data_IF_871874354301
#
_entry.id   IF_871874354301
#
_cell.length_a   1.000
_cell.length_b   1.000
_cell.length_c   1.000
_cell.angle_alpha   90.00
_cell.angle_beta   90.00
_cell.angle_gamma   90.00
#
_symmetry.space_group_name_H-M   'P 1'
#
loop_
_entity.id
_entity.type
_entity.pdbx_description
1 polymer ?
#
# COMPACT_ATOMS: atom_id res chain seq x y z
N UNK A 1 -8.92 64.73 -39.67
CA UNK A 1 -7.96 66.08 -39.16
C UNK A 1 -8.02 65.09 -37.93
N UNK A 2 -6.67 65.69 -36.95
CA UNK A 2 -6.16 65.90 -35.56
C UNK A 2 -7.12 65.94 -34.65
N UNK A 3 -6.48 64.64 -33.20
CA UNK A 3 -6.53 65.11 -32.28
C UNK A 3 -7.96 65.33 -31.41
N UNK A 4 -8.09 63.89 -30.30
CA UNK A 4 -8.89 64.51 -29.11
C UNK A 4 -7.87 63.69 -28.05
N UNK A 5 -7.34 64.44 -27.11
CA UNK A 5 -6.50 63.59 -25.98
C UNK A 5 -7.90 63.41 -24.75
N UNK A 6 -7.27 62.20 -24.31
CA UNK A 6 -7.76 62.21 -22.99
C UNK A 6 -7.18 61.28 -21.96
N UNK A 7 -7.08 62.04 -20.56
CA UNK A 7 -5.76 61.59 -19.51
C UNK A 7 -6.13 60.50 -19.05
N UNK A 8 -5.00 59.74 -18.47
CA UNK A 8 -4.32 58.45 -17.70
C UNK A 8 -5.23 58.93 -16.12
N UNK A 9 -6.44 58.74 -15.84
CA UNK A 9 -6.54 58.29 -14.18
C UNK A 9 -6.84 56.93 -13.79
N UNK A 10 -5.32 56.53 -13.38
CA UNK A 10 -5.17 55.44 -12.14
C UNK A 10 -5.74 55.77 -11.25
N UNK A 11 -7.24 55.14 -10.95
CA UNK A 11 -7.89 54.86 -9.39
C UNK A 11 -6.76 53.82 -8.66
N UNK A 12 -6.73 53.94 -8.02
CA UNK A 12 -5.95 52.86 -7.13
C UNK A 12 -7.68 52.74 -6.12
N UNK A 13 -8.27 51.56 -6.75
CA UNK A 13 -8.93 50.99 -5.82
C UNK A 13 -8.24 49.71 -5.00
N UNK A 14 -7.49 49.97 -3.69
CA UNK A 14 -7.33 48.84 -3.40
C UNK A 14 -8.63 48.50 -2.42
N UNK A 15 -9.51 47.48 -2.93
CA UNK A 15 -10.22 46.59 -2.23
C UNK A 15 -9.43 45.60 -0.93
N UNK A 16 -9.75 46.27 0.22
CA UNK A 16 -9.21 45.50 1.01
C UNK A 16 -10.60 44.83 1.48
N UNK A 17 -9.97 43.21 0.60
CA UNK A 17 -11.43 42.72 1.01
C UNK A 17 -10.79 41.97 2.39
N UNK A 18 -12.02 41.78 3.25
CA UNK A 18 -11.45 40.97 4.94
C UNK A 18 -10.96 39.91 4.34
N UNK A 19 -9.71 39.15 4.91
CA UNK A 19 -8.91 38.12 4.68
C UNK A 19 -9.78 36.99 5.26
N UNK A 20 -11.17 36.44 4.55
CA UNK A 20 -11.61 35.11 5.19
C UNK A 20 -10.29 33.90 5.56
N UNK A 21 -9.95 33.77 6.53
CA UNK A 21 -9.20 32.96 6.75
C UNK A 21 -10.32 31.70 6.46
N UNK A 22 -10.65 30.70 5.37
CA UNK A 22 -10.77 29.96 5.26
C UNK A 22 -10.08 28.78 6.17
N UNK A 23 -10.73 27.93 7.07
CA UNK A 23 -10.08 27.13 8.01
C UNK A 23 -10.10 26.08 6.85
N UNK A 24 -9.60 25.73 6.17
CA UNK A 24 -9.54 24.64 5.26
C UNK A 24 -9.31 23.47 6.60
N UNK A 25 -10.76 22.65 6.84
CA UNK A 25 -10.87 21.66 7.38
C UNK A 25 -10.11 20.74 7.07
N UNK A 26 -8.90 20.18 8.26
CA UNK A 26 -7.81 19.38 8.28
C UNK A 26 -8.64 18.00 7.19
N UNK A 27 -7.63 17.92 6.18
CA UNK A 27 -8.01 16.56 5.05
C UNK A 27 -8.27 15.63 6.31
N UNK A 28 -9.10 14.83 6.09
CA UNK A 28 -8.98 13.59 6.95
C UNK A 28 -8.30 12.51 6.86
N UNK A 29 -7.10 12.15 7.63
CA UNK A 29 -6.25 11.41 7.86
C UNK A 29 -6.21 10.01 6.39
N UNK A 30 -5.86 9.83 5.31
CA UNK A 30 -6.26 8.87 4.48
C UNK A 30 -6.10 7.29 4.93
N UNK A 31 -5.35 7.58 6.12
CA UNK A 31 -5.67 5.85 6.91
C UNK A 31 -7.44 5.88 6.77
N UNK A 32 -7.85 6.67 8.10
CA UNK A 32 -9.16 6.44 8.37
C UNK A 32 -10.12 6.91 7.18
N UNK A 33 -9.68 7.13 6.21
CA UNK A 33 -10.58 7.24 5.57
C UNK A 33 -11.04 5.86 4.83
N UNK A 34 -10.10 5.12 5.31
CA UNK A 34 -10.13 3.64 4.53
C UNK A 34 -10.74 2.35 5.34
N UNK A 35 -11.28 3.06 6.58
CA UNK A 35 -11.57 2.24 7.68
C UNK A 35 -13.07 2.84 8.21
N UNK A 36 -12.98 3.73 8.13
CA UNK A 36 -14.31 4.62 9.00
C UNK A 36 -16.04 4.36 7.72
N UNK A 37 -16.06 3.57 7.77
CA UNK A 37 -17.66 3.82 7.10
C UNK A 37 -19.12 4.39 7.73
N UNK A 38 -18.81 5.80 7.21
CA UNK A 38 -19.69 6.86 7.32
C UNK A 38 -21.42 7.01 7.18
N UNK A 39 -22.29 5.92 7.83
CA UNK A 39 -24.09 5.97 7.23
C UNK A 39 -24.85 7.07 7.93
N UNK A 40 -24.78 8.36 7.54
CA UNK A 40 -25.56 9.27 8.21
C UNK A 40 -27.23 9.35 7.07
N UNK A 41 -28.43 8.81 7.86
CA UNK A 41 -29.81 8.97 7.78
C UNK A 41 -30.77 9.76 7.94
N UNK A 42 -30.59 10.72 8.72
CA UNK A 42 -31.09 11.64 9.56
C UNK A 42 -29.96 12.90 9.17
N UNK A 43 -29.96 13.82 7.94
CA UNK A 43 -28.85 14.84 7.23
C UNK A 43 -29.33 15.99 8.14
N UNK A 44 -28.89 15.91 9.06
CA UNK A 44 -29.25 17.03 10.29
C UNK A 44 -27.85 18.22 11.05
N UNK A 45 -27.41 19.14 10.62
CA UNK A 45 -26.43 19.91 11.13
C UNK A 45 -25.86 19.11 12.54
N UNK A 46 -26.52 18.35 13.76
CA UNK A 46 -26.13 18.30 14.82
C UNK A 46 -25.35 16.89 14.54
N UNK A 47 -26.59 15.76 14.04
CA UNK A 47 -25.99 14.36 14.00
C UNK A 47 -24.79 14.73 12.71
N UNK A 48 -24.48 15.45 11.97
CA UNK A 48 -23.15 15.24 10.95
C UNK A 48 -22.10 16.54 11.97
N UNK A 49 -22.55 16.92 13.10
CA UNK A 49 -21.61 17.79 13.96
C UNK A 49 -20.57 16.71 14.99
N UNK A 50 -22.05 15.81 15.58
CA UNK A 50 -21.62 14.43 16.30
C UNK A 50 -20.25 13.91 15.38
N UNK A 51 -20.67 13.04 13.91
CA UNK A 51 -20.29 12.42 12.96
C UNK A 51 -18.91 13.18 12.41
N UNK A 52 -18.53 14.23 12.94
CA UNK A 52 -17.54 14.72 12.09
C UNK A 52 -16.53 14.67 14.10
N UNK A 53 -17.03 15.25 14.74
CA UNK A 53 -16.46 14.62 16.09
C UNK A 53 -15.50 13.36 16.58
N UNK A 54 -16.45 12.27 15.75
CA UNK A 54 -16.21 11.10 16.29
C UNK A 54 -15.16 11.02 15.66
N UNK A 55 -14.82 11.32 14.39
CA UNK A 55 -13.56 11.22 13.64
C UNK A 55 -12.47 11.62 13.59
N UNK A 56 -12.23 13.05 14.00
CA UNK A 56 -11.48 14.19 14.91
C UNK A 56 -10.83 13.06 16.11
N UNK A 57 -11.66 12.60 16.51
CA UNK A 57 -11.09 11.86 18.03
C UNK A 57 -10.49 10.60 17.88
N UNK A 58 -10.86 9.78 16.50
CA UNK A 58 -10.26 8.60 16.13
C UNK A 58 -8.74 9.35 15.64
N UNK A 59 -8.75 10.66 15.23
CA UNK A 59 -7.99 10.69 13.84
C UNK A 59 -6.56 11.22 15.12
N UNK A 60 -6.77 11.10 16.62
CA UNK A 60 -5.59 11.03 17.49
C UNK A 60 -4.60 9.93 17.56
N UNK A 61 -4.80 8.84 17.00
CA UNK A 61 -4.32 7.48 17.11
C UNK A 61 -2.89 7.54 15.70
N UNK A 62 -2.06 7.27 16.44
CA UNK A 62 -0.93 6.96 15.97
C UNK A 62 -0.82 6.48 14.27
N UNK A 63 -0.60 7.02 13.11
CA UNK A 63 -0.54 6.86 12.06
C UNK A 63 -0.11 5.19 11.50
N UNK A 64 1.29 5.20 12.37
CA UNK A 64 1.26 3.28 12.28
C UNK A 64 0.55 2.31 12.73
N UNK A 65 -0.46 3.13 13.62
CA UNK A 65 -1.67 1.86 13.89
C UNK A 65 -2.59 2.11 12.75
N UNK A 66 -3.10 3.25 12.51
CA UNK A 66 -4.07 3.82 11.07
C UNK A 66 -3.80 2.47 10.19
N UNK A 67 -2.64 2.75 10.01
CA UNK A 67 -2.04 2.60 8.29
C UNK A 67 -2.60 1.29 8.34
N UNK A 68 -1.86 0.44 9.49
CA UNK A 68 -1.58 -1.06 9.94
C UNK A 68 -3.25 -1.48 9.79
N UNK A 69 -4.15 -1.10 10.67
CA UNK A 69 -5.45 -1.38 10.56
C UNK A 69 -6.16 -1.42 9.21
N UNK A 70 -5.71 0.23 8.48
CA UNK A 70 -5.81 -0.06 7.00
C UNK A 70 -5.85 -0.84 5.97
N UNK A 71 -4.72 -1.80 6.41
CA UNK A 71 -3.42 -2.88 5.37
C UNK A 71 -4.74 -3.79 5.44
N UNK A 72 -5.28 -4.46 7.06
CA UNK A 72 -6.16 -5.25 7.44
C UNK A 72 -7.17 -5.64 6.64
N UNK A 73 -8.09 -4.20 6.32
CA UNK A 73 -9.24 -4.22 6.17
C UNK A 73 -10.33 -4.27 7.00
N UNK A 74 -10.04 -4.02 7.87
CA UNK A 74 -11.00 -4.32 9.10
C UNK A 74 -11.80 -2.63 9.27
N UNK A 75 -12.58 -2.64 9.37
CA UNK A 75 -13.91 -1.85 9.13
C UNK A 75 -14.70 -0.68 10.22
N UNK A 76 -14.85 0.44 10.46
CA UNK A 76 -15.49 1.00 11.66
C UNK A 76 -17.18 1.34 11.06
N UNK A 77 -18.23 1.34 11.12
CA UNK A 77 -19.82 1.88 11.05
C UNK A 77 -19.74 2.45 11.99
N UNK A 78 -19.75 4.45 11.56
CA UNK A 78 -20.64 5.05 12.08
C UNK A 78 -21.69 5.58 11.48
N UNK A 79 -22.70 5.50 12.57
CA UNK A 79 -24.03 5.33 12.14
C UNK A 79 -25.47 5.56 12.90
N UNK A 80 -26.03 6.91 12.74
CA UNK A 80 -27.21 7.45 13.30
C UNK A 80 -28.30 6.43 13.40
N UNK A 81 -28.23 5.25 13.08
CA UNK A 81 -29.37 4.53 13.27
C UNK A 81 -28.39 3.46 13.83
N UNK A 82 -29.47 2.50 14.50
CA UNK A 82 -29.03 1.45 15.69
C UNK A 82 -28.77 0.45 14.88
N UNK A 83 -27.53 -0.71 15.60
CA UNK A 83 -26.85 -1.68 15.12
C UNK A 83 -27.21 -2.53 14.47
N UNK A 84 -28.87 -2.91 15.25
CA UNK A 84 -29.85 -4.44 14.51
C UNK A 84 -30.37 -3.39 13.05
N UNK A 85 -30.38 -2.18 13.00
CA UNK A 85 -31.43 -1.96 11.75
C UNK A 85 -30.02 -1.94 10.74
N UNK A 86 -29.20 -1.80 10.74
CA UNK A 86 -28.03 -2.39 9.54
C UNK A 86 -28.19 -3.92 9.48
N UNK A 87 -28.30 -3.83 7.65
CA UNK A 87 -28.38 -5.32 7.32
C UNK A 87 -27.24 -6.69 7.75
N UNK A 88 -26.11 -5.69 7.61
CA UNK A 88 -25.39 -6.87 8.19
C UNK A 88 -25.51 -7.27 9.23
N UNK A 89 -26.35 -6.33 10.75
CA UNK A 89 -26.10 -6.51 12.21
C UNK A 89 -27.84 -7.17 12.60
N UNK A 90 -28.50 -7.59 11.38
CA UNK A 90 -30.33 -7.71 11.77
C UNK A 90 -30.47 -9.23 11.96
N UNK A 91 -29.46 -9.75 12.63
CA UNK A 91 -29.66 -11.28 13.36
C UNK A 91 -29.55 -11.16 14.48
N UNK A 92 -28.64 -10.20 15.03
CA UNK A 92 -28.94 -9.82 16.41
C UNK A 92 -29.46 -9.17 17.27
N UNK A 93 -30.79 -8.91 16.65
CA UNK A 93 -32.00 -8.42 16.92
C UNK A 93 -32.43 -9.64 17.69
N UNK A 94 -32.19 -8.88 19.42
CA UNK A 94 -33.31 -9.84 20.71
C UNK A 94 -32.22 -10.51 21.22
N UNK A 95 -31.29 -10.54 20.79
CA UNK A 95 -30.41 -11.53 21.40
C UNK A 95 -29.85 -10.38 22.43
N UNK A 96 -29.09 -10.84 23.07
CA UNK A 96 -28.53 -10.74 24.60
C UNK A 96 -27.02 -11.03 24.70
N UNK A 97 -25.92 -10.02 24.26
CA UNK A 97 -24.84 -10.43 24.29
C UNK A 97 -23.84 -11.17 25.65
N UNK A 98 -22.72 -11.76 25.65
CA UNK A 98 -22.21 -12.03 26.84
C UNK A 98 -21.95 -10.83 27.62
N UNK A 99 -21.99 -10.80 28.75
CA UNK A 99 -22.03 -10.22 29.73
C UNK A 99 -22.84 -8.72 30.01
N UNK A 100 -23.44 -8.84 29.56
CA UNK A 100 -24.77 -7.91 29.18
C UNK A 100 -26.14 -8.20 29.63
N UNK A 101 -27.22 -7.56 30.21
CA UNK A 101 -28.42 -7.86 30.35
C UNK A 101 -29.34 -7.36 29.45
N UNK A 102 -28.92 -6.26 28.84
CA UNK A 102 -29.61 -5.83 27.42
C UNK A 102 -29.53 -6.20 26.08
N UNK A 103 -30.27 -6.34 25.70
CA UNK A 103 -30.36 -6.41 24.23
C UNK A 103 -29.10 -6.22 22.99
N UNK A 104 -28.65 -6.33 22.08
CA UNK A 104 -28.46 -5.85 20.78
C UNK A 104 -28.76 -4.91 20.51
N UNK A 105 -29.93 -4.61 20.18
CA UNK A 105 -31.07 -3.25 20.13
C UNK A 105 -30.70 -1.99 20.68
N UNK A 106 -30.18 -2.60 22.24
CA UNK A 106 -30.02 -1.10 22.87
C UNK A 106 -28.25 -1.11 22.73
N UNK A 107 -27.73 -1.80 22.59
CA UNK A 107 -26.22 -1.25 23.34
C UNK A 107 -25.50 -0.44 21.38
N UNK A 108 -24.79 0.34 22.28
CA UNK A 108 -24.43 1.66 21.18
C UNK A 108 -23.37 1.18 20.56
N UNK A 109 -22.84 0.03 20.65
CA UNK A 109 -21.27 -0.25 20.10
C UNK A 109 -20.95 -1.64 20.11
N UNK A 110 -20.08 -2.04 19.02
CA UNK A 110 -19.54 -3.45 18.77
C UNK A 110 -18.72 -3.85 18.16
N UNK A 111 -17.45 -4.32 18.72
CA UNK A 111 -16.08 -4.38 18.46
C UNK A 111 -15.79 -5.72 17.67
N UNK A 112 -15.03 -5.83 16.45
CA UNK A 112 -14.65 -6.98 15.84
C UNK A 112 -14.47 -6.09 14.38
N UNK A 113 -14.33 -7.06 13.19
CA UNK A 113 -13.56 -6.73 12.31
C UNK A 113 -14.42 -6.17 11.19
N UNK A 114 -15.63 -6.04 11.52
CA UNK A 114 -16.82 -5.04 11.19
C UNK A 114 -17.19 -4.60 12.37
N UNK A 115 -16.60 -3.24 13.11
CA UNK A 115 -16.92 -2.44 13.89
C UNK A 115 -18.36 -1.41 14.16
N UNK A 116 -18.83 -1.20 15.16
CA UNK A 116 -19.92 -0.25 15.12
C UNK A 116 -20.03 0.95 16.37
N UNK A 117 -19.98 2.09 16.00
CA UNK A 117 -20.44 3.14 16.88
C UNK A 117 -21.62 4.07 16.41
N UNK A 118 -22.76 4.03 17.48
CA UNK A 118 -23.45 5.46 17.30
C UNK A 118 -23.22 6.24 17.51
N UNK A 119 -23.60 6.93 16.42
CA UNK A 119 -23.71 8.56 16.58
C UNK A 119 -24.31 9.30 17.30
N UNK A 120 -23.75 10.23 17.97
CA UNK A 120 -24.01 10.88 19.24
C UNK A 120 -23.79 10.29 20.62
N UNK A 121 -23.54 9.13 20.19
CA UNK A 121 -23.49 8.03 22.02
C UNK A 121 -21.76 7.89 22.61
N UNK A 122 -21.25 9.19 22.09
CA UNK A 122 -19.60 9.10 22.75
C UNK A 122 -19.48 8.94 23.75
N UNK A 123 -20.10 9.54 24.46
CA UNK A 123 -19.87 9.81 25.98
C UNK A 123 -20.81 9.23 27.34
N UNK A 124 -19.74 8.28 28.08
CA UNK A 124 -20.52 7.43 28.95
C UNK A 124 -22.01 8.16 29.42
N UNK A 125 -22.91 7.49 29.68
CA UNK A 125 -24.30 7.31 30.41
C UNK A 125 -25.34 6.66 30.53
N UNK A 126 -26.11 7.28 31.44
CA UNK A 126 -27.40 6.22 31.14
C UNK A 126 -27.89 6.07 29.60
N UNK A 127 -28.19 7.55 29.78
CA UNK A 127 -28.88 7.62 28.20
C UNK A 127 -27.73 7.41 27.04
N UNK A 128 -26.91 6.67 26.72
CA UNK A 128 -26.08 6.32 26.07
C UNK A 128 -26.13 5.16 25.86
N UNK A 129 -26.18 4.73 26.92
CA UNK A 129 -26.23 2.78 27.28
C UNK A 129 -24.52 2.20 27.19
N UNK A 130 -23.80 3.13 28.11
CA UNK A 130 -22.58 2.22 28.26
C UNK A 130 -22.01 3.56 29.32
N UNK A 131 -20.85 2.56 29.23
CA UNK A 131 -19.72 2.79 30.91
C UNK A 131 -18.48 3.38 30.23
N UNK A 132 -18.07 3.48 28.71
CA UNK A 132 -16.79 3.30 28.42
C UNK A 132 -16.36 5.08 28.46
N UNK A 133 -15.29 5.40 28.69
CA UNK A 133 -15.07 7.15 28.52
C UNK A 133 -14.66 7.48 26.97
N UNK A 134 -15.05 6.88 26.44
CA UNK A 134 -15.61 7.05 25.03
C UNK A 134 -15.66 5.87 24.16
N UNK A 135 -17.18 6.12 23.64
CA UNK A 135 -17.36 4.92 22.71
C UNK A 135 -16.59 4.15 21.32
N UNK A 136 -16.42 5.21 20.77
CA UNK A 136 -16.02 4.95 19.43
C UNK A 136 -14.43 4.52 19.66
N UNK A 137 -13.50 5.10 20.21
CA UNK A 137 -12.16 4.96 21.16
C UNK A 137 -11.85 3.65 21.93
N UNK A 138 -13.04 3.42 22.57
CA UNK A 138 -13.03 1.76 22.86
C UNK A 138 -13.55 0.67 21.62
N UNK A 139 -14.89 0.78 20.98
CA UNK A 139 -14.59 -0.17 20.10
C UNK A 139 -13.54 0.17 19.11
N UNK A 140 -12.85 0.82 18.70
CA UNK A 140 -11.54 1.27 17.98
C UNK A 140 -10.27 0.39 18.65
N UNK A 141 -10.41 0.74 19.80
CA UNK A 141 -9.56 -0.26 20.94
C UNK A 141 -9.52 -2.08 20.74
N UNK A 142 -10.74 -2.34 20.41
CA UNK A 142 -11.21 -3.83 20.30
C UNK A 142 -10.50 -4.03 18.82
N UNK A 143 -10.52 -3.19 17.82
CA UNK A 143 -10.07 -3.23 16.12
C UNK A 143 -8.68 -3.50 16.23
N UNK A 144 -7.88 -2.33 17.09
CA UNK A 144 -6.30 -2.54 17.25
C UNK A 144 -5.88 -3.94 18.11
N UNK A 145 -6.81 -4.21 19.21
CA UNK A 145 -6.37 -5.39 19.24
C UNK A 145 -6.06 -6.88 19.07
N UNK A 146 -7.06 -6.85 17.70
CA UNK A 146 -7.20 -7.87 17.04
C UNK A 146 -6.55 -7.78 15.81
N UNK A 147 -5.89 -6.54 14.61
CA UNK A 147 -6.17 -6.65 13.88
C UNK A 147 -5.16 -5.53 13.32
N UNK A 148 -4.27 -4.99 14.37
CA UNK A 148 -3.01 -3.99 13.99
C UNK A 148 -1.57 -5.05 13.86
N UNK A 149 -1.82 -6.05 13.80
CA UNK A 149 -0.63 -7.22 13.59
C UNK A 149 -1.49 -8.35 13.47
N UNK A 150 -1.36 -8.53 12.25
CA UNK A 150 -2.19 -10.29 11.84
C UNK A 150 -1.38 -11.64 12.85
N UNK A 151 -2.50 -12.07 13.21
CA UNK A 151 -2.19 -13.14 14.28
C UNK A 151 -1.70 -12.63 15.73
N UNK A 152 -1.76 -11.87 15.90
CA UNK A 152 -1.43 -11.24 17.09
C UNK A 152 -2.48 -10.12 17.63
N UNK A 153 -3.51 -10.71 18.97
CA UNK A 153 -4.25 -10.32 19.56
C UNK A 153 -3.35 -9.31 20.93
N UNK A 154 -3.36 -8.13 20.40
CA UNK A 154 -2.22 -7.18 22.10
C UNK A 154 -2.66 -7.53 23.40
N UNK A 155 -3.69 -7.37 23.98
CA UNK A 155 -4.26 -7.69 24.96
C UNK A 155 -3.89 -9.18 25.55
N UNK A 156 -3.73 -10.34 24.47
CA UNK A 156 -3.14 -11.79 24.90
C UNK A 156 -2.14 -11.66 24.88
N UNK A 157 -0.78 -10.59 24.84
CA UNK A 157 0.47 -11.11 24.61
C UNK A 157 0.82 -10.80 26.40
N UNK A 158 1.68 -11.40 26.68
CA UNK A 158 2.50 -11.51 28.20
C UNK A 158 2.58 -10.27 28.67
N UNK A 159 3.61 -9.71 27.70
CA UNK A 159 3.72 -7.82 28.16
C UNK A 159 2.41 -7.15 28.66
N UNK A 160 1.78 -7.11 27.97
CA UNK A 160 0.33 -6.53 28.27
C UNK A 160 -0.72 -7.09 29.73
N UNK A 161 -0.52 -8.82 29.22
CA UNK A 161 -1.49 -9.60 30.37
C UNK A 161 -0.37 -9.26 31.86
N UNK A 162 0.89 -8.75 31.69
CA UNK A 162 1.54 -8.36 32.75
C UNK A 162 0.97 -7.17 33.67
N UNK A 163 0.81 -6.05 32.79
CA UNK A 163 0.49 -4.75 32.87
C UNK A 163 -0.90 -4.45 33.27
N UNK A 164 -2.00 -5.71 33.01
CA UNK A 164 -3.11 -5.82 33.42
C UNK A 164 -3.23 -6.37 35.07
N UNK A 165 -2.26 -7.36 35.24
CA UNK A 165 -2.38 -7.65 36.40
C UNK A 165 -1.69 -6.84 37.45
N UNK A 166 -0.70 -5.93 37.31
CA UNK A 166 -0.57 -5.03 38.25
C UNK A 166 -0.96 -3.55 38.19
N UNK A 167 -1.72 -3.35 36.86
CA UNK A 167 -2.54 -1.84 37.03
C UNK A 167 -3.90 -1.73 37.09
N UNK A 168 -4.83 -3.11 36.74
CA UNK A 168 -6.21 -2.99 36.31
C UNK A 168 -6.50 -2.46 38.13
N UNK A 169 -6.47 -2.91 39.19
CA UNK A 169 -7.21 -2.60 40.33
C UNK A 169 -6.74 -1.65 40.55
N UNK A 170 -5.98 -0.53 39.91
CA UNK A 170 -5.26 0.68 40.60
C UNK A 170 -6.21 1.97 39.83
N UNK A 171 -6.67 1.63 38.10
CA UNK A 171 -7.26 2.37 37.47
C UNK A 171 -9.09 1.94 38.24
N UNK A 172 -9.08 0.43 37.94
CA UNK A 172 -10.87 0.23 37.85
C UNK A 172 -10.92 -0.81 39.43
N UNK A 173 -10.39 -0.16 40.68
CA UNK A 173 -10.39 -0.67 41.76
C UNK A 173 -11.63 -1.96 42.03
N UNK A 174 -12.83 -1.85 41.43
CA UNK A 174 -14.37 -2.67 41.76
C UNK A 174 -14.77 -2.75 40.41
N UNK A 175 -14.18 -2.89 39.25
CA UNK A 175 -14.79 -3.29 38.06
C UNK A 175 -14.57 -4.78 37.90
N UNK A 176 -15.49 -5.49 37.45
CA UNK A 176 -15.02 -6.74 37.51
C UNK A 176 -15.35 -7.19 36.35
N UNK A 177 -15.75 -6.58 35.68
CA UNK A 177 -16.25 -6.66 33.46
C UNK A 177 -14.47 -6.46 33.07
N UNK A 178 -13.63 -5.37 33.88
CA UNK A 178 -12.34 -5.48 32.67
C UNK A 178 -11.35 -6.28 33.78
N UNK A 179 -11.57 -7.50 34.21
CA UNK A 179 -11.29 -9.07 34.59
C UNK A 179 -11.46 -9.32 33.05
N UNK A 180 -12.16 -9.16 32.07
CA UNK A 180 -11.61 -9.46 30.62
C UNK A 180 -10.64 -8.48 30.20
N UNK A 181 -9.24 -9.58 29.75
CA UNK A 181 -8.50 -8.40 29.40
C UNK A 181 -8.26 -7.29 28.23
N UNK A 182 -9.49 -8.11 27.07
CA UNK A 182 -9.58 -7.25 26.02
C UNK A 182 -10.61 -6.26 25.90
N UNK A 183 -11.33 -5.87 27.16
CA UNK A 183 -12.48 -5.19 27.26
C UNK A 183 -11.55 -4.47 28.54
N UNK A 184 -10.61 -4.29 28.91
CA UNK A 184 -9.66 -3.46 29.74
C UNK A 184 -8.53 -3.14 28.29
N UNK A 185 -8.18 -3.73 27.72
CA UNK A 185 -7.61 -3.15 26.35
C UNK A 185 -8.16 -2.08 25.95
N UNK A 186 -9.53 -2.73 25.59
CA UNK A 186 -10.07 -1.36 24.35
C UNK A 186 -10.29 -0.10 25.49
N UNK A 187 -10.78 -0.52 26.68
CA UNK A 187 -10.74 1.02 27.55
C UNK A 187 -9.81 1.26 27.95
N UNK A 188 -8.48 1.21 28.43
CA UNK A 188 -7.32 1.70 28.83
C UNK A 188 -6.99 2.29 27.52
N UNK A 189 -6.85 1.92 26.02
CA UNK A 189 -6.49 2.42 24.77
C UNK A 189 -7.62 3.53 24.60
N UNK A 190 -8.93 3.39 24.97
CA UNK A 190 -9.51 5.00 25.42
C UNK A 190 -8.87 5.81 25.76
N UNK A 191 -8.70 5.86 27.74
CA UNK A 191 -7.68 6.63 27.98
C UNK A 191 -7.07 7.26 27.64
N UNK A 192 -6.14 6.44 26.70
CA UNK A 192 -4.98 6.89 25.95
C UNK A 192 -5.25 7.91 24.78
N UNK A 193 -6.00 7.87 23.96
CA UNK A 193 -6.21 8.41 22.71
C UNK A 193 -7.03 9.77 22.83
N UNK A 194 -7.99 9.83 23.75
CA UNK A 194 -9.22 10.40 24.39
C UNK A 194 -8.78 11.74 24.02
N UNK A 195 -8.39 12.13 25.30
CA UNK A 195 -7.99 13.66 25.98
C UNK A 195 -6.22 13.17 26.78
N UNK A 196 -5.71 15.11 26.81
CA UNK A 196 -4.61 14.65 27.55
C UNK A 196 -5.19 14.17 29.37
N UNK A 197 -6.36 14.85 29.42
CA UNK A 197 -6.67 14.60 30.79
C UNK A 197 -6.70 12.93 31.45
N UNK A 198 -7.50 12.28 30.47
CA UNK A 198 -7.89 10.89 30.43
C UNK A 198 -6.18 9.99 30.19
N UNK A 199 -5.88 10.80 29.57
CA UNK A 199 -3.62 10.28 29.46
C UNK A 199 -3.27 10.34 30.50
N UNK A 200 -3.24 11.26 31.07
CA UNK A 200 -2.79 11.71 32.30
C UNK A 200 -3.01 10.81 33.50
N UNK A 201 -4.48 10.52 33.31
CA UNK A 201 -4.90 9.42 34.28
C UNK A 201 -4.30 7.95 34.26
N UNK A 202 -3.77 8.10 33.07
CA UNK A 202 -3.48 5.95 32.71
C UNK A 202 -2.00 6.68 33.33
N UNK A 203 -1.14 7.52 32.93
CA UNK A 203 -0.06 8.00 33.54
C UNK A 203 0.58 7.34 35.48
N UNK A 204 -1.03 8.02 35.96
CA UNK A 204 -0.74 8.08 37.06
C UNK A 204 -1.34 6.69 37.75
N UNK A 205 -2.24 5.83 37.46
CA UNK A 205 -3.31 5.21 37.87
C UNK A 205 -2.62 3.51 37.46
N UNK A 206 -2.34 3.53 35.93
CA UNK A 206 -1.84 2.58 35.84
C UNK A 206 -0.52 2.80 34.27
N UNK A 207 0.64 3.17 35.13
CA UNK A 207 1.78 3.39 34.42
C UNK A 207 2.41 2.47 33.76
N UNK A 208 2.20 1.23 34.02
CA UNK A 208 2.63 0.08 33.14
C UNK A 208 1.77 0.20 32.27
N UNK A 209 0.69 -0.24 32.27
CA UNK A 209 0.11 -0.14 30.88
C UNK A 209 0.10 1.59 30.11
N UNK A 210 0.49 2.40 30.85
CA UNK A 210 0.64 3.39 30.07
C UNK A 210 2.06 3.17 29.09
N UNK A 211 2.67 2.45 29.91
CA UNK A 211 4.24 2.28 29.01
C UNK A 211 4.40 1.68 27.79
N UNK A 212 3.21 0.65 27.82
CA UNK A 212 2.80 -0.25 26.84
C UNK A 212 1.90 0.16 25.32
N UNK A 213 1.70 1.23 25.46
CA UNK A 213 1.04 1.98 24.56
C UNK A 213 2.10 3.03 24.07
N UNK A 214 3.01 3.85 24.76
CA UNK A 214 4.36 4.56 24.74
C UNK A 214 5.05 3.25 23.89
N UNK A 215 5.53 2.29 23.77
CA UNK A 215 6.58 1.24 22.72
C UNK A 215 5.48 1.09 21.67
N UNK A 216 3.93 0.86 22.03
CA UNK A 216 3.51 0.02 20.78
C UNK A 216 3.88 0.64 19.06
N UNK A 217 3.58 1.93 18.74
CA UNK A 217 4.18 2.29 17.60
C UNK A 217 5.30 1.81 17.11
N UNK A 218 6.21 1.52 17.74
CA UNK A 218 7.66 1.40 17.53
C UNK A 218 7.68 -0.55 17.78
N UNK A 219 6.75 -0.84 17.91
CA UNK A 219 6.48 -2.18 18.00
C UNK A 219 6.06 -2.92 16.73
N UNK A 220 5.51 -1.91 16.01
CA UNK A 220 4.81 -1.86 15.02
C UNK A 220 5.49 -1.86 13.62
N UNK A 221 5.07 -2.95 12.75
CA UNK A 221 6.34 -2.96 11.76
C UNK A 221 4.68 -2.82 10.56
N UNK A 222 5.48 -2.08 9.60
CA UNK A 222 4.42 -1.70 8.23
C UNK A 222 5.00 -2.25 7.27
N UNK A 223 4.06 -2.82 6.26
CA UNK A 223 4.63 -3.50 4.85
C UNK A 223 3.75 -2.01 4.04
N UNK A 224 5.24 -1.62 3.61
CA UNK A 224 5.54 -0.25 2.63
C UNK A 224 4.99 -0.49 0.91
N UNK A 225 5.36 -1.50 0.39
CA UNK A 225 5.95 -2.24 -0.43
C UNK A 225 5.97 -3.63 -0.97
N UNK A 226 5.23 -4.19 -1.76
CA UNK A 226 5.10 -5.25 -1.88
C UNK A 226 5.03 -6.38 -3.50
N UNK A 227 5.93 -6.66 -4.15
CA UNK A 227 5.88 -7.50 -5.60
C UNK A 227 5.92 -8.68 -4.97
N UNK A 228 6.05 -9.32 -6.31
CA UNK A 228 6.38 -10.85 -5.88
C UNK A 228 7.48 -11.37 -5.66
N UNK A 229 8.62 -10.37 -5.45
CA UNK A 229 9.95 -10.99 -5.57
C UNK A 229 10.69 -10.34 -4.66
N UNK A 230 9.99 -9.28 -3.81
CA UNK A 230 10.58 -8.10 -2.87
C UNK A 230 9.60 -7.63 -2.26
N UNK A 231 9.53 -6.96 -0.69
CA UNK A 231 8.97 -6.33 0.01
C UNK A 231 10.28 -5.15 0.64
N UNK A 232 8.91 -4.23 1.33
CA UNK A 232 9.84 -3.28 1.75
C UNK A 232 8.76 -3.11 3.56
N UNK A 233 9.84 -3.12 4.23
CA UNK A 233 8.67 -2.92 5.79
C UNK A 233 9.52 -1.16 6.09
N UNK A 234 8.37 -0.56 6.80
CA UNK A 234 9.26 0.15 7.65
C UNK A 234 8.88 0.46 8.79
N UNK A 235 8.99 0.73 10.16
CA UNK A 235 8.87 0.99 11.31
C UNK A 235 9.29 2.57 12.03
N UNK A 236 8.71 2.75 13.35
CA UNK A 236 8.69 4.57 14.17
C UNK A 236 10.32 4.07 14.46
N UNK A 237 10.92 4.72 13.91
CA UNK A 237 12.14 5.24 15.33
C UNK A 237 11.88 5.68 16.36
N UNK A 238 12.15 4.85 17.82
CA UNK A 238 11.76 5.54 19.17
C UNK A 238 13.07 6.45 19.24
N UNK A 239 14.06 6.48 19.39
CA UNK A 239 15.09 7.16 19.68
C UNK A 239 16.34 7.71 18.32
N UNK A 240 16.75 8.63 17.92
CA UNK A 240 17.51 8.84 16.82
C UNK A 240 19.02 8.45 17.33
N UNK A 241 19.69 7.74 16.41
CA UNK A 241 20.85 7.23 15.85
C UNK A 241 20.94 5.68 16.92
N UNK A 242 19.44 5.09 17.34
CA UNK A 242 19.60 3.58 17.47
C UNK A 242 19.96 2.74 16.01
N UNK A 243 20.48 1.79 15.99
CA UNK A 243 20.64 1.05 14.98
C UNK A 243 19.78 -0.52 14.88
N UNK A 244 19.85 -1.07 13.80
CA UNK A 244 18.77 -2.26 14.11
C UNK A 244 19.08 -3.47 13.19
N UNK A 245 18.70 -4.52 14.00
CA UNK A 245 18.69 -5.62 13.26
C UNK A 245 17.34 -6.09 12.42
N UNK A 246 17.14 -6.54 11.01
CA UNK A 246 16.18 -6.88 10.90
C UNK A 246 16.47 -8.44 11.12
N UNK A 247 15.46 -9.34 11.10
CA UNK A 247 15.87 -10.62 10.86
C UNK A 247 14.45 -11.59 10.36
N UNK A 248 14.65 -11.47 8.70
CA UNK A 248 14.03 -12.70 7.75
C UNK A 248 13.85 -13.89 8.15
N UNK A 249 12.77 -14.58 7.97
CA UNK A 249 12.68 -15.93 8.73
C UNK A 249 14.40 -16.33 9.82
N UNK A 250 15.33 -16.65 9.11
CA UNK A 250 16.49 -17.17 10.01
C UNK A 250 17.79 -16.58 9.48
N UNK A 251 17.65 -15.66 8.76
CA UNK A 251 18.60 -14.34 8.05
C UNK A 251 18.43 -13.57 8.88
N UNK A 252 20.10 -13.01 9.10
CA UNK A 252 19.64 -11.11 9.74
C UNK A 252 20.42 -10.13 9.32
N UNK A 253 19.84 -8.96 9.44
CA UNK A 253 20.42 -8.30 8.50
C UNK A 253 20.51 -6.88 9.22
N UNK A 254 22.06 -5.82 9.58
CA UNK A 254 21.84 -4.98 10.31
C UNK A 254 21.39 -4.02 8.80
N UNK A 255 20.93 -2.60 9.66
CA UNK A 255 20.56 -1.34 9.09
C UNK A 255 20.41 0.03 10.04
N UNK A 256 20.57 0.86 9.37
CA UNK A 256 20.34 1.82 10.60
C UNK A 256 19.34 3.03 10.30
N UNK A 257 19.01 2.97 9.01
CA UNK A 257 17.28 3.82 8.75
C UNK A 257 16.21 2.58 9.09
N UNK A 258 14.80 2.98 9.90
CA UNK A 258 13.87 2.26 10.35
C UNK A 258 13.14 1.89 8.92
N UNK A 259 14.21 1.11 7.69
CA UNK A 259 13.44 0.82 7.00
C UNK A 259 14.39 -0.05 6.29
N UNK A 260 13.57 -1.61 5.72
CA UNK A 260 14.21 -2.67 5.09
C UNK A 260 13.57 -3.06 3.87
N UNK A 261 14.28 -3.12 2.86
CA UNK A 261 13.61 -3.65 1.53
C UNK A 261 14.43 -4.88 1.58
N UNK A 262 14.23 -5.98 1.05
CA UNK A 262 14.44 -7.51 0.52
C UNK A 262 13.49 -7.66 -0.80
N UNK A 263 15.09 -8.42 -1.65
CA UNK A 263 14.50 -8.78 -3.10
C UNK A 263 14.79 -10.32 -3.35
N UNK A 264 14.60 -10.57 -4.48
CA UNK A 264 14.80 -12.21 -4.69
C UNK A 264 14.14 -13.21 -4.40
N UNK A 265 12.95 -12.95 -3.65
CA UNK A 265 12.17 -13.36 -2.95
C UNK A 265 11.67 -14.30 -3.87
N UNK A 266 10.99 -15.59 -3.60
CA UNK A 266 9.89 -16.67 -4.43
C UNK A 266 9.24 -15.72 -4.31
N UNK A 267 7.86 -15.51 -4.93
CA UNK A 267 6.41 -15.15 -5.54
C UNK A 267 5.48 -16.42 -4.47
N UNK A 268 3.87 -15.47 -4.19
CA UNK A 268 3.49 -16.38 -3.52
C UNK A 268 3.64 -16.80 -1.75
N UNK A 269 5.00 -16.29 -1.34
CA UNK A 269 5.58 -17.00 -0.30
C UNK A 269 5.37 -16.37 1.26
N UNK A 270 5.60 -16.78 2.28
CA UNK A 270 5.39 -16.21 3.40
C UNK A 270 7.02 -15.71 3.78
N UNK A 271 7.43 -14.93 4.15
CA UNK A 271 8.81 -14.35 5.35
C UNK A 271 7.97 -13.87 6.38
N UNK A 272 8.58 -14.49 7.32
CA UNK A 272 8.32 -13.51 8.98
C UNK A 272 9.50 -13.10 9.29
N UNK A 273 9.14 -11.40 9.49
CA UNK A 273 10.19 -10.23 9.42
C UNK A 273 9.90 -10.06 10.81
N UNK A 274 11.18 -9.70 11.77
CA UNK A 274 11.29 -9.02 12.97
C UNK A 274 11.91 -8.16 13.23
N UNK A 275 11.86 -7.00 13.87
CA UNK A 275 12.96 -5.79 14.18
C UNK A 275 13.45 -6.06 15.36
N UNK A 276 14.56 -5.75 15.64
CA UNK A 276 15.17 -5.67 16.74
C UNK A 276 16.17 -4.32 16.82
N UNK A 277 15.36 -3.47 17.71
CA UNK A 277 16.35 -2.09 17.83
C UNK A 277 17.02 -2.16 19.03
N UNK A 278 18.60 -1.83 18.84
CA UNK A 278 19.89 -2.04 19.40
C UNK A 278 20.32 -0.16 19.77
N UNK A 279 20.68 0.35 20.69
CA UNK A 279 21.19 0.91 21.34
C UNK A 279 22.88 1.46 20.33
N UNK A 280 23.49 2.57 21.02
CA UNK A 280 24.71 3.42 20.43
C UNK A 280 26.33 2.38 20.90
N UNK A 281 25.93 0.89 22.01
CA UNK A 281 26.78 0.30 21.90
C UNK A 281 26.68 -0.99 21.20
N UNK A 282 25.57 -1.53 20.47
CA UNK A 282 24.60 -2.43 20.04
C UNK A 282 24.43 -3.29 20.19
N UNK A 283 23.65 -2.90 21.65
CA UNK A 283 22.89 -3.76 22.57
C UNK A 283 21.73 -3.83 22.29
N UNK A 284 21.19 -4.58 21.90
CA UNK A 284 19.32 -4.97 21.84
C UNK A 284 18.71 -4.66 23.06
N UNK A 285 17.82 -3.24 22.72
CA UNK A 285 16.75 -2.55 23.80
C UNK A 285 15.50 -3.14 23.92
N UNK A 286 15.33 -3.15 22.53
CA UNK A 286 13.73 -3.58 22.10
C UNK A 286 13.92 -4.65 20.86
N UNK A 287 12.38 -5.33 20.75
CA UNK A 287 12.16 -5.95 19.36
C UNK A 287 10.39 -5.68 19.14
N UNK A 288 10.42 -5.71 17.81
CA UNK A 288 9.56 -6.25 17.10
C UNK A 288 8.24 -6.51 17.70
N UNK A 289 6.76 -7.04 17.03
CA UNK A 289 6.30 -7.99 16.70
C UNK A 289 7.21 -8.51 15.69
N UNK A 290 6.15 -9.90 15.57
CA UNK A 290 6.96 -10.50 14.29
C UNK A 290 5.70 -10.40 13.07
N UNK A 291 5.86 -9.84 12.09
CA UNK A 291 4.93 -9.73 10.78
C UNK A 291 5.42 -10.85 10.26
N UNK A 292 3.92 -11.52 9.11
CA UNK A 292 4.63 -12.33 8.23
C UNK A 292 4.13 -11.62 7.07
N UNK A 293 4.93 -11.57 5.85
CA UNK A 293 4.86 -11.16 4.77
C UNK A 293 4.35 -11.71 3.54
N UNK A 294 3.44 -11.99 2.91
CA UNK A 294 2.54 -13.08 1.80
C UNK A 294 3.71 -11.78 0.80
N UNK A 295 4.04 -12.72 -0.14
CA UNK A 295 4.68 -11.73 -1.70
C UNK A 295 3.80 -12.14 -2.32
N UNK A 296 3.52 -10.70 -3.82
CA UNK A 296 2.25 -11.38 -4.54
C UNK A 296 2.61 -12.75 -5.42
N UNK A 297 1.63 -13.54 -5.60
CA UNK A 297 1.76 -14.26 -6.71
C UNK A 297 2.32 -13.69 -8.12
N UNK A 298 3.27 -14.76 -9.24
CA UNK A 298 3.55 -14.03 -10.38
C UNK A 298 2.38 -14.37 -11.11
N UNK A 299 1.89 -13.69 -12.02
CA UNK A 299 0.66 -13.68 -12.97
C UNK A 299 1.20 -15.27 -14.27
N UNK A 300 0.42 -15.94 -14.38
CA UNK A 300 -0.15 -16.90 -15.11
C UNK A 300 1.46 -16.34 -16.20
N UNK A 301 2.65 -17.10 -16.47
CA UNK A 301 3.53 -16.44 -17.25
C UNK A 301 3.15 -17.37 -18.44
N UNK A 302 3.11 -16.66 -19.64
CA UNK A 302 2.99 -17.31 -20.58
C UNK A 302 4.13 -17.74 -21.01
N UNK A 303 4.81 -18.77 -21.66
CA UNK A 303 5.81 -19.14 -21.90
C UNK A 303 5.83 -19.72 -23.20
N UNK A 304 4.61 -19.73 -24.20
CA UNK A 304 4.51 -20.19 -25.26
C UNK A 304 6.11 -19.27 -26.32
N UNK A 305 5.95 -17.80 -26.16
CA UNK A 305 6.47 -17.40 -27.03
C UNK A 305 8.71 -18.24 -26.44
N UNK A 306 8.69 -17.95 -25.38
CA UNK A 306 9.86 -18.84 -25.14
C UNK A 306 10.06 -20.08 -25.32
N UNK A 307 9.09 -21.24 -25.72
CA UNK A 307 9.77 -22.36 -26.39
C UNK A 307 9.81 -22.49 -28.06
N UNK A 308 8.85 -21.32 -28.55
CA UNK A 308 9.26 -20.60 -29.73
C UNK A 308 10.39 -20.71 -30.05
N UNK A 309 10.63 -19.48 -29.10
CA UNK A 309 12.22 -19.18 -29.25
C UNK A 309 13.69 -19.96 -28.99
N UNK A 310 13.37 -21.35 -28.02
CA UNK A 310 14.21 -22.30 -28.35
C UNK A 310 14.60 -23.03 -28.90
N UNK A 311 13.17 -23.25 -30.01
CA UNK A 311 13.33 -24.21 -31.08
C UNK A 311 13.72 -23.48 -32.19
N UNK A 312 14.05 -22.12 -32.26
CA UNK A 312 14.32 -21.21 -33.06
C UNK A 312 16.08 -21.65 -32.81
N UNK A 313 16.31 -21.31 -31.79
CA UNK A 313 18.13 -21.87 -31.28
C UNK A 313 18.30 -22.98 -32.17
N UNK A 314 17.29 -24.23 -32.00
CA UNK A 314 17.74 -25.27 -32.21
C UNK A 314 17.85 -25.63 -33.37
N UNK A 315 17.08 -25.27 -34.28
CA UNK A 315 16.96 -25.22 -35.88
C UNK A 315 17.96 -24.39 -36.59
N UNK A 316 19.08 -23.46 -35.81
CA UNK A 316 20.14 -23.65 -36.02
C UNK A 316 21.22 -24.50 -35.90
N UNK A 317 22.03 -25.11 -36.64
CA UNK A 317 23.21 -25.98 -36.66
C UNK A 317 24.23 -24.98 -35.75
N UNK A 318 24.59 -26.34 -34.92
CA UNK A 318 25.68 -26.05 -33.30
C UNK A 318 26.96 -25.81 -34.05
N UNK A 319 27.72 -25.88 -35.33
CA UNK A 319 28.80 -25.33 -35.82
C UNK A 319 28.72 -23.65 -36.07
N UNK A 320 27.16 -23.21 -36.67
CA UNK A 320 26.92 -21.65 -36.78
C UNK A 320 26.33 -21.05 -35.75
N UNK A 321 26.16 -21.60 -34.24
CA UNK A 321 25.89 -21.03 -33.14
C UNK A 321 27.04 -19.40 -32.73
N UNK A 322 26.68 -18.66 -32.86
CA UNK A 322 27.86 -17.95 -31.76
C UNK A 322 27.64 -18.43 -30.36
N UNK A 323 28.74 -17.44 -29.70
CA UNK A 323 28.65 -17.68 -27.85
C UNK A 323 27.95 -16.82 -27.37
N UNK A 324 27.45 -15.95 -27.73
CA UNK A 324 26.05 -14.84 -27.44
C UNK A 324 24.91 -16.28 -27.57
N UNK A 325 24.41 -16.59 -28.63
CA UNK A 325 23.29 -17.43 -28.79
C UNK A 325 23.36 -18.66 -27.90
N UNK A 326 24.52 -19.16 -27.30
CA UNK A 326 25.03 -20.51 -26.75
C UNK A 326 24.80 -20.05 -25.32
N UNK A 327 24.81 -18.88 -24.65
CA UNK A 327 24.49 -17.95 -23.72
C UNK A 327 23.19 -17.96 -23.36
N UNK A 328 22.64 -17.25 -24.02
CA UNK A 328 21.10 -16.79 -24.33
C UNK A 328 20.22 -18.70 -24.61
N UNK A 329 20.84 -19.42 -25.30
CA UNK A 329 20.31 -20.85 -24.81
C UNK A 329 20.28 -21.23 -22.75
N UNK A 330 21.18 -21.24 -22.74
CA UNK A 330 21.48 -21.73 -21.13
C UNK A 330 20.84 -20.87 -20.47
N UNK A 331 20.20 -19.64 -20.55
CA UNK A 331 19.66 -18.65 -19.41
C UNK A 331 18.20 -18.97 -20.25
N UNK A 332 17.80 -19.55 -21.07
CA UNK A 332 16.99 -20.01 -21.39
C UNK A 332 16.26 -21.74 -20.58
N UNK A 333 17.12 -22.58 -21.08
CA UNK A 333 17.53 -23.82 -19.55
C UNK A 333 17.27 -23.56 -18.37
N UNK A 334 17.99 -22.23 -17.90
CA UNK A 334 17.44 -22.26 -16.40
C UNK A 334 16.47 -21.30 -16.01
N UNK A 335 15.81 -20.47 -16.85
CA UNK A 335 14.56 -19.63 -17.13
C UNK A 335 13.40 -20.82 -16.86
N UNK A 336 13.24 -21.86 -18.30
CA UNK A 336 12.37 -23.25 -17.46
C UNK A 336 12.33 -23.62 -16.37
N UNK A 337 13.23 -24.01 -15.51
CA UNK A 337 13.47 -24.06 -14.03
C UNK A 337 13.13 -23.58 -12.91
N UNK A 338 13.19 -22.22 -13.47
CA UNK A 338 12.90 -21.10 -12.44
C UNK A 338 11.87 -20.56 -12.74
N UNK A 339 10.88 -20.38 -13.84
CA UNK A 339 9.26 -21.10 -13.47
C UNK A 339 8.93 -21.91 -13.02
N UNK A 340 9.00 -22.97 -13.09
CA UNK A 340 8.52 -23.50 -12.08
C UNK A 340 8.54 -24.04 -10.69
N UNK A 341 9.54 -22.62 -10.27
CA UNK A 341 9.84 -22.19 -9.03
C UNK A 341 9.35 -21.49 -8.35
N UNK A 342 8.38 -20.27 -9.42
CA UNK A 342 7.63 -19.23 -9.44
C UNK A 342 8.78 -18.48 -9.06
N UNK A 343 9.75 -17.80 -9.83
CA UNK A 343 10.90 -16.30 -9.50
C UNK A 343 10.94 -15.66 -10.60
N UNK A 344 10.13 -15.69 -11.64
CA UNK A 344 10.07 -14.94 -12.48
C UNK A 344 9.23 -14.52 -12.99
N UNK A 345 9.14 -12.98 -13.49
CA UNK A 345 8.15 -12.37 -14.22
C UNK A 345 8.12 -12.17 -15.97
N UNK A 346 6.89 -12.17 -16.46
CA UNK A 346 6.72 -12.33 -17.72
C UNK A 346 7.98 -11.09 -18.17
N UNK A 347 8.24 -10.36 -18.07
CA UNK A 347 8.72 -8.93 -18.74
C UNK A 347 10.43 -9.68 -18.48
N UNK A 348 10.60 -10.62 -18.10
CA UNK A 348 11.87 -11.36 -18.07
C UNK A 348 11.76 -12.27 -19.05
N UNK A 349 10.96 -12.87 -19.04
CA UNK A 349 10.18 -14.02 -20.02
C UNK A 349 10.67 -13.32 -21.65
N UNK A 350 9.69 -12.22 -21.41
CA UNK A 350 9.65 -11.66 -22.75
C UNK A 350 11.07 -10.96 -23.50
N UNK A 351 11.54 -10.51 -22.74
CA UNK A 351 13.10 -9.90 -22.79
C UNK A 351 14.32 -10.91 -23.60
N UNK A 352 13.66 -12.46 -22.75
CA UNK A 352 15.49 -13.07 -22.91
C UNK A 352 14.29 -13.86 -24.00
N UNK A 353 13.04 -14.00 -24.73
CA UNK A 353 13.02 -14.08 -25.86
C UNK A 353 12.98 -13.61 -27.21
N UNK A 354 13.10 -11.80 -26.95
CA UNK A 354 13.85 -10.64 -27.86
C UNK A 354 15.06 -10.79 -28.34
N UNK A 355 15.62 -11.62 -27.37
CA UNK A 355 17.24 -11.21 -27.24
C UNK A 355 18.02 -12.81 -27.75
N UNK A 356 16.75 -13.94 -27.37
CA UNK A 356 17.25 -15.20 -28.89
C UNK A 356 16.87 -14.41 -29.79
N UNK A 357 15.41 -14.27 -30.28
CA UNK A 357 15.15 -13.76 -31.87
C UNK A 357 15.95 -13.17 -32.73
N UNK A 358 16.56 -11.61 -31.88
CA UNK A 358 17.58 -10.94 -32.58
C UNK A 358 18.67 -11.51 -33.05
N UNK A 359 19.28 -12.32 -31.90
CA UNK A 359 20.30 -13.06 -32.63
C UNK A 359 20.38 -14.05 -33.32
N UNK A 360 19.18 -14.98 -33.18
CA UNK A 360 18.72 -15.98 -34.18
C UNK A 360 18.61 -15.36 -35.73
N UNK A 361 17.98 -14.58 -35.70
CA UNK A 361 17.48 -13.69 -36.80
C UNK A 361 18.92 -13.28 -37.92
N UNK A 362 20.14 -12.78 -37.07
CA UNK A 362 21.22 -11.89 -37.54
C UNK A 362 21.56 -13.24 -38.46
N UNK A 363 22.05 -14.57 -37.50
CA UNK A 363 22.87 -15.70 -37.98
C UNK A 363 22.49 -16.04 -39.16
N UNK A 364 20.85 -16.23 -39.33
CA UNK A 364 20.07 -16.69 -40.08
C UNK A 364 20.02 -15.41 -41.52
N UNK A 365 20.64 -14.37 -41.13
CA UNK A 365 20.47 -13.32 -42.41
C UNK A 365 22.19 -13.60 -42.77
N UNK A 366 23.11 -14.08 -41.73
CA UNK A 366 24.26 -14.00 -42.14
C UNK A 366 24.68 -15.86 -43.17
N UNK A 367 23.98 -16.31 -42.64
CA UNK A 367 24.21 -17.39 -43.42
C UNK A 367 23.73 -17.58 -44.62
N UNK A 368 22.38 -16.90 -45.31
CA UNK A 368 21.54 -16.89 -46.59
C UNK A 368 22.21 -16.17 -46.78
N UNK A 369 23.17 -15.05 -46.89
CA UNK A 369 23.94 -13.98 -47.53
C UNK A 369 25.19 -14.79 -47.67
N UNK A 370 25.56 -15.83 -46.78
CA UNK A 370 27.05 -16.68 -47.22
C UNK A 370 26.54 -17.43 -48.30
N UNK A 371 25.45 -18.17 -48.12
CA UNK A 371 24.84 -19.17 -49.17
C UNK A 371 24.41 -18.10 -50.38
N UNK A 372 24.43 -17.06 -51.01
CA UNK A 372 23.89 -16.77 -51.83
C UNK A 372 24.96 -16.31 -53.09
N UNK A 373 24.50 -16.70 -54.15
CA UNK A 373 25.40 -17.24 -55.39
C UNK A 373 25.34 -16.11 -56.18
N UNK A 374 27.31 -15.95 -56.12
CA UNK A 374 27.39 -14.80 -56.33
C UNK A 374 27.07 -14.60 -58.32
N UNK A 375 26.76 -13.20 -58.25
CA UNK A 375 26.34 -12.83 -59.82
C UNK A 375 27.70 -12.79 -60.51
N UNK A 376 27.98 -13.34 -61.91
CA UNK A 376 28.76 -13.42 -62.38
C UNK A 376 29.13 -11.87 -62.98
N UNK A 377 30.25 -11.45 -63.45
CA UNK A 377 30.79 -10.15 -63.04
C UNK A 377 31.07 -10.27 -64.90
N UNK A 378 30.36 -10.02 -66.07
CA UNK A 378 30.31 -10.04 -67.62
C UNK A 378 30.33 -8.90 -67.75
N UNK A 379 30.60 -7.56 -68.08
CA UNK A 379 31.61 -8.06 -69.36
C UNK A 379 30.37 -7.06 -70.73
N UNK A 380 31.10 -5.80 -70.71
CA UNK A 380 31.05 -4.66 -71.67
C UNK A 380 29.89 -5.62 -72.63
N UNK A 381 28.75 -4.28 -72.70
CA UNK A 381 27.99 -4.82 -74.10
C UNK A 381 27.97 -3.33 -74.73
N UNK A 382 28.09 -3.14 -75.39
CA UNK A 382 28.02 -1.81 -76.65
C UNK A 382 26.80 -2.03 -77.23
N UNK A 383 26.13 -1.10 -77.39
CA UNK A 383 24.73 -0.29 -77.36
C UNK A 383 23.83 -0.56 -79.10
N UNK A 384 23.22 -1.06 -78.41
CA UNK A 384 21.86 -1.45 -79.83
C UNK A 384 20.85 -0.04 -79.78
N UNK A 385 20.74 0.23 -81.34
CA UNK A 385 20.36 1.32 -82.25
C UNK A 385 18.74 2.07 -81.15
N UNK A 386 18.93 3.15 -81.52
CA UNK A 386 17.56 3.93 -81.24
C UNK A 386 16.54 3.53 -82.38
N UNK A 387 15.08 3.11 -81.96
CA UNK A 387 14.16 3.60 -82.62
C UNK A 387 13.17 3.89 -81.47
N UNK A 388 11.46 4.29 -82.40
CA UNK A 388 11.33 5.66 -81.11
C UNK A 388 10.23 5.28 -80.29
N UNK A 389 9.62 5.80 -79.56
CA UNK A 389 8.65 5.96 -78.22
C UNK A 389 7.11 5.67 -79.11
N UNK A 390 6.82 4.74 -77.80
CA UNK A 390 5.14 5.28 -78.02
C UNK A 390 5.21 5.69 -76.35
N UNK A 391 4.32 6.44 -75.80
CA UNK A 391 4.07 6.73 -74.31
C UNK A 391 3.00 6.17 -73.64
N UNK A 392 3.16 6.53 -72.36
CA UNK A 392 2.44 6.21 -70.98
C UNK A 392 2.79 4.99 -70.22
N UNK A 393 2.89 5.36 -68.90
CA UNK A 393 3.03 6.42 -67.80
C UNK A 393 3.20 5.24 -66.44
N UNK A 394 4.11 5.64 -65.63
CA UNK A 394 4.04 5.47 -64.26
C UNK A 394 3.50 4.53 -63.23
N UNK A 395 3.15 3.55 -62.99
CA UNK A 395 2.81 3.78 -61.27
C UNK A 395 3.25 3.36 -60.36
N UNK A 396 3.59 4.67 -59.22
CA UNK A 396 4.58 4.11 -58.54
C UNK A 396 3.98 3.91 -57.38
N UNK A 397 4.51 2.60 -56.61
CA UNK A 397 4.21 2.12 -55.01
C UNK A 397 5.58 1.89 -54.61
N UNK A 398 6.00 3.18 -53.52
CA UNK A 398 7.09 3.22 -52.89
C UNK A 398 6.99 2.44 -51.71
N UNK A 399 7.81 1.33 -51.45
CA UNK A 399 8.08 0.51 -49.73
C UNK A 399 8.91 1.81 -49.12
N UNK A 400 8.14 2.09 -48.29
CA UNK A 400 9.25 2.99 -47.60
C UNK A 400 9.30 1.93 -46.29
N UNK A 401 10.86 2.12 -46.30
CA UNK A 401 11.35 1.93 -44.49
C UNK A 401 11.23 2.98 -44.15
N UNK A 402 11.44 2.59 -42.47
CA UNK A 402 11.33 4.09 -41.29
C UNK A 402 12.17 3.58 -40.07
N UNK A 403 13.13 4.42 -40.63
CA UNK A 403 14.61 4.08 -39.67
C UNK A 403 14.38 5.19 -38.10
N UNK A 404 14.28 3.91 -37.16
CA UNK A 404 14.88 5.02 -35.95
C UNK A 404 15.64 5.40 -35.71
N UNK A 405 15.67 7.00 -35.36
CA UNK A 405 16.37 7.80 -34.50
C UNK A 405 15.91 8.55 -33.46
N UNK A 406 16.66 8.71 -32.26
CA UNK A 406 16.34 8.67 -30.95
C UNK A 406 16.59 10.42 -30.90
N UNK A 407 16.22 10.65 -29.41
CA UNK A 407 16.67 11.58 -28.81
C UNK A 407 15.02 12.97 -28.41
N UNK A 408 13.95 13.33 -27.69
CA UNK A 408 14.81 13.83 -26.47
C UNK A 408 14.68 15.05 -25.80
N UNK A 409 13.48 15.23 -25.10
CA UNK A 409 13.65 15.96 -24.07
C UNK A 409 12.81 17.98 -24.89
N UNK A 410 11.75 18.28 -24.65
CA UNK A 410 11.33 19.43 -24.54
C UNK A 410 9.77 19.47 -24.19
N UNK A 411 9.29 20.16 -22.99
CA UNK A 411 8.50 21.02 -22.41
C UNK A 411 6.92 21.18 -22.92
N UNK A 412 6.03 20.87 -22.08
CA UNK A 412 5.32 21.55 -21.69
C UNK A 412 4.89 22.64 -21.38
N UNK A 413 3.94 23.66 -22.59
CA UNK A 413 3.35 24.68 -22.26
C UNK A 413 2.11 25.10 -22.72
N UNK A 414 1.14 24.70 -22.32
CA UNK A 414 -0.28 25.59 -22.75
C UNK A 414 -0.71 25.61 -23.77
N UNK A 415 -2.39 25.39 -23.13
CA UNK A 415 -3.90 25.73 -23.82
C UNK A 415 -4.45 24.60 -25.23
N UNK A 416 -5.16 24.25 -25.25
CA UNK A 416 -6.87 25.36 -25.29
C UNK A 416 -7.85 23.85 -25.05
N UNK A 417 -8.53 24.18 -23.70
CA UNK A 417 -9.69 24.21 -23.79
C UNK A 417 -10.66 23.67 -24.75
N UNK A 418 -11.76 22.80 -24.26
CA UNK A 418 -13.10 23.23 -24.43
C UNK A 418 -13.63 21.66 -24.48
N UNK A 419 -14.66 21.84 -23.58
CA UNK A 419 -15.91 21.16 -23.71
C UNK A 419 -16.27 19.70 -23.10
N UNK A 420 -17.25 19.05 -21.95
CA UNK A 420 -17.66 18.09 -21.47
C UNK A 420 -17.78 18.46 -19.96
#
# INVERSE_FOLDING_TARGET
>A
MKKFIMCLLVACFVLILPSVKLVQAAEMNPYLEKIIDLRIYNDDEKTNQEAREMIERLDHIDDSILRNISLSGATMILSDKKLVELPEFAELKGVVPRGHTEPWDDIPGLGGFISYAAIGKSDPSIKNNHGDINLELHEFGHIVDMYTINGVELSATEAFRAAHQKDKNNIFPTDDYFEYVDEYFAEVFAYYYYTEASRQTLYEKAPTTARFFDDLHTKILTVSERTESAFTVVWDEHVSGNSYMVRVNDKEYEVTEPEFSLDGLLGNSNYKVQVFTKDADGKVISSSYAKTVLTHKYENIDVSGLVDAYNEIKAIDVDNRTEVLNKLKIQADTMFTNIEHGRISQEKVDKLIDQIMVEAEDIKFDLVMKNMPKRPVTGVATPPQENPMKPYLPVIFASLGILVVASGVFVYLLRSNKKG
#
